data_IF_834242915461
#
_entry.id   IF_834242915461
#
_cell.length_a   1.000
_cell.length_b   1.000
_cell.length_c   1.000
_cell.angle_alpha   90.00
_cell.angle_beta   90.00
_cell.angle_gamma   90.00
#
_symmetry.space_group_name_H-M   'P 1'
#
loop_
_entity.id
_entity.type
_entity.pdbx_description
1 polymer ?
#
# COMPACT_ATOMS: atom_id res chain seq x y z
N UNK A 1 11.38 5.68 -9.88
CA UNK A 1 10.80 4.81 -10.85
C UNK A 1 11.04 2.89 -10.68
N UNK A 2 9.66 2.24 -10.74
CA UNK A 2 9.45 1.49 -10.15
C UNK A 2 10.18 0.70 -10.36
N UNK A 3 10.85 -0.78 -10.25
CA UNK A 3 11.57 -1.45 -11.48
C UNK A 3 10.55 -2.56 -12.37
N UNK A 4 9.31 -2.74 -11.37
CA UNK A 4 7.84 -3.32 -12.08
C UNK A 4 7.11 -2.45 -12.25
N UNK A 5 6.10 -2.63 -13.69
CA UNK A 5 5.15 -1.64 -13.25
C UNK A 5 4.16 -2.35 -14.32
N UNK A 6 2.21 -2.34 -14.60
CA UNK A 6 1.72 -3.12 -14.79
C UNK A 6 1.63 -3.50 -16.38
N UNK A 7 2.48 -2.87 -17.26
CA UNK A 7 2.83 -3.15 -18.88
C UNK A 7 3.66 -4.82 -18.47
N UNK A 8 4.54 -4.84 -17.47
CA UNK A 8 5.81 -5.44 -17.43
C UNK A 8 5.03 -6.58 -16.64
N UNK A 9 4.38 -6.65 -15.71
CA UNK A 9 3.52 -7.78 -15.15
C UNK A 9 2.46 -8.60 -15.90
N UNK A 10 2.05 -7.84 -16.88
CA UNK A 10 0.74 -8.79 -17.92
C UNK A 10 2.10 -9.06 -18.51
N UNK A 11 3.32 -8.50 -19.57
CA UNK A 11 3.93 -9.43 -20.56
C UNK A 11 4.58 -10.55 -19.34
N UNK A 12 4.69 -10.72 -18.16
CA UNK A 12 5.54 -11.78 -17.27
C UNK A 12 4.29 -12.62 -17.69
N UNK A 13 3.37 -12.64 -17.39
CA UNK A 13 1.93 -13.53 -17.34
C UNK A 13 1.63 -14.00 -18.35
N UNK A 14 1.99 -13.66 -19.64
CA UNK A 14 1.86 -13.86 -21.41
C UNK A 14 3.10 -14.22 -21.33
N UNK A 15 4.02 -14.55 -21.11
CA UNK A 15 5.07 -15.18 -21.58
C UNK A 15 5.20 -16.45 -21.11
N UNK A 16 4.73 -16.94 -19.55
CA UNK A 16 4.35 -17.67 -18.83
C UNK A 16 4.12 -18.22 -18.98
N UNK A 17 2.44 -18.03 -20.16
CA UNK A 17 1.76 -18.63 -20.41
C UNK A 17 1.89 -19.48 -21.72
N UNK A 18 2.96 -18.35 -22.67
CA UNK A 18 4.04 -19.16 -23.95
C UNK A 18 4.79 -20.06 -23.38
N UNK A 19 5.03 -20.50 -22.25
CA UNK A 19 5.84 -21.63 -22.16
C UNK A 19 7.27 -21.43 -21.63
N UNK A 20 7.36 -19.73 -21.19
CA UNK A 20 8.58 -19.11 -21.07
C UNK A 20 8.99 -19.68 -19.42
N UNK A 21 10.45 -20.17 -19.49
CA UNK A 21 11.21 -20.71 -18.28
C UNK A 21 11.29 -19.09 -17.57
N UNK A 22 10.54 -18.89 -16.24
CA UNK A 22 10.95 -18.05 -14.87
C UNK A 22 12.61 -17.42 -15.08
N UNK A 23 13.19 -18.00 -16.02
CA UNK A 23 15.04 -17.52 -15.67
C UNK A 23 15.40 -16.84 -16.81
N UNK A 24 14.95 -16.92 -17.84
CA UNK A 24 14.44 -15.86 -19.08
C UNK A 24 13.86 -14.63 -19.24
N UNK A 25 12.18 -14.79 -18.79
CA UNK A 25 11.97 -14.14 -18.28
C UNK A 25 12.52 -12.98 -16.81
N UNK A 26 12.83 -13.52 -16.48
CA UNK A 26 13.80 -12.53 -15.37
C UNK A 26 14.96 -12.10 -15.66
N UNK A 27 15.83 -12.43 -16.59
CA UNK A 27 16.81 -12.29 -17.25
C UNK A 27 16.50 -10.84 -18.18
N UNK A 28 15.49 -11.12 -18.81
CA UNK A 28 14.78 -10.23 -20.08
C UNK A 28 13.84 -8.53 -19.01
N UNK A 29 13.77 -9.01 -18.34
CA UNK A 29 12.60 -7.98 -17.15
C UNK A 29 13.95 -7.66 -16.36
N UNK A 30 14.81 -8.27 -15.82
CA UNK A 30 16.20 -7.38 -15.27
C UNK A 30 15.37 -7.44 -13.72
N UNK A 31 14.53 -9.05 -13.31
CA UNK A 31 13.86 -9.30 -12.07
C UNK A 31 14.70 -10.47 -11.71
N UNK A 32 14.51 -10.73 -10.16
CA UNK A 32 15.01 -12.32 -9.76
C UNK A 32 13.56 -13.09 -10.68
N UNK A 33 13.99 -14.57 -10.92
CA UNK A 33 13.17 -15.35 -10.91
C UNK A 33 12.22 -15.85 -10.06
N UNK A 34 12.10 -15.30 -8.31
CA UNK A 34 11.64 -15.75 -7.44
C UNK A 34 10.91 -14.72 -7.53
N UNK A 35 10.58 -13.20 -7.92
CA UNK A 35 9.77 -12.39 -8.45
C UNK A 35 8.45 -12.76 -9.27
N UNK A 36 9.19 -13.63 -10.59
CA UNK A 36 8.59 -13.63 -11.80
C UNK A 36 7.36 -15.00 -11.43
N UNK A 37 7.89 -15.96 -10.40
CA UNK A 37 7.01 -17.30 -9.88
C UNK A 37 6.12 -16.63 -8.94
N UNK A 38 6.54 -15.34 -7.94
CA UNK A 38 5.53 -14.70 -6.98
C UNK A 38 4.02 -14.02 -7.77
N UNK A 39 4.70 -13.32 -8.86
CA UNK A 39 3.68 -12.78 -9.81
C UNK A 39 2.94 -13.57 -10.79
N UNK A 40 2.98 -14.99 -11.44
CA UNK A 40 2.52 -16.14 -11.61
C UNK A 40 1.61 -16.77 -10.85
N UNK A 41 2.35 -16.90 -9.73
CA UNK A 41 1.33 -17.62 -8.71
C UNK A 41 0.09 -17.38 -8.03
N UNK A 42 0.06 -15.73 -7.82
CA UNK A 42 -0.55 -15.04 -7.41
C UNK A 42 -2.11 -14.79 -8.47
N UNK A 43 -1.57 -14.64 -9.80
CA UNK A 43 -2.55 -14.62 -11.38
C UNK A 43 -3.13 -15.97 -11.04
N UNK A 44 -2.59 -17.25 -10.85
CA UNK A 44 -2.81 -18.44 -11.13
C UNK A 44 -4.06 -18.65 -9.86
N UNK A 45 -3.83 -18.13 -8.74
CA UNK A 45 -4.74 -18.52 -7.48
C UNK A 45 -5.63 -17.52 -7.37
N UNK A 46 -5.62 -16.46 -8.05
CA UNK A 46 -6.84 -15.40 -7.90
C UNK A 46 -7.34 -15.11 -9.33
N UNK A 47 -6.70 -15.13 -10.37
CA UNK A 47 -6.97 -15.03 -12.04
C UNK A 47 -6.94 -13.73 -12.50
N UNK A 48 -6.35 -12.90 -11.21
CA UNK A 48 -6.00 -11.72 -11.74
C UNK A 48 -4.75 -11.06 -11.45
N UNK A 49 -4.13 -9.98 -11.96
CA UNK A 49 -2.65 -9.74 -12.18
C UNK A 49 -2.67 -8.84 -10.77
N UNK A 50 -1.68 -9.17 -10.07
CA UNK A 50 -1.00 -8.30 -8.94
C UNK A 50 -0.87 -6.34 -9.01
N UNK A 51 -1.46 -6.02 -8.43
CA UNK A 51 -1.82 -4.79 -8.33
C UNK A 51 -0.51 -3.97 -7.10
N UNK A 52 -0.06 -3.08 -8.06
CA UNK A 52 1.21 -2.79 -7.23
C UNK A 52 0.77 -1.41 -6.46
N UNK A 53 0.43 -1.46 -5.04
CA UNK A 53 0.18 -0.53 -4.50
C UNK A 53 1.43 0.85 -4.23
N UNK A 54 0.99 1.82 -3.98
CA UNK A 54 2.12 2.94 -3.97
C UNK A 54 2.70 2.31 -2.53
N UNK A 55 4.67 2.61 -2.72
CA UNK A 55 5.14 2.66 -1.52
C UNK A 55 5.04 3.55 -0.14
N UNK A 56 4.67 3.20 1.19
CA UNK A 56 4.45 4.07 2.01
C UNK A 56 3.71 3.63 3.25
N UNK A 57 3.81 3.87 4.38
CA UNK A 57 2.52 3.54 5.50
C UNK A 57 1.37 3.73 4.98
N UNK A 58 0.04 2.56 5.16
CA UNK A 58 -1.13 2.81 4.66
C UNK A 58 -1.32 3.85 4.90
N UNK A 59 -2.20 4.87 4.72
CA UNK A 59 -2.93 5.84 5.16
C UNK A 59 -3.74 5.40 6.43
N UNK A 60 -3.88 5.78 8.03
CA UNK A 60 -5.05 5.86 8.11
C UNK A 60 -5.85 7.16 8.43
N UNK A 61 -7.17 6.79 7.85
CA UNK A 61 -8.09 8.15 7.60
C UNK A 61 -8.37 8.65 8.84
N UNK A 62 -8.73 9.49 9.28
CA UNK A 62 -9.05 10.21 10.43
C UNK A 62 -10.85 10.36 10.15
N UNK A 63 -12.02 9.53 11.43
CA UNK A 63 -13.08 10.06 10.97
C UNK A 63 -13.44 11.38 11.32
N UNK A 64 -15.02 11.62 10.46
CA UNK A 64 -15.34 13.29 10.96
C UNK A 64 -15.77 13.19 11.94
N UNK A 65 -16.08 12.24 12.75
CA UNK A 65 -15.86 12.77 14.34
C UNK A 65 -15.00 12.91 15.17
N UNK A 66 -13.52 12.02 14.59
CA UNK A 66 -12.29 12.39 15.47
C UNK A 66 -11.88 14.02 14.49
N UNK A 67 -11.89 14.37 13.81
CA UNK A 67 -11.79 15.54 12.83
C UNK A 67 -12.53 16.88 13.80
N UNK A 68 -13.56 16.52 13.89
CA UNK A 68 -14.97 17.67 14.70
C UNK A 68 -14.40 17.66 15.95
N UNK A 69 -13.88 16.78 16.85
CA UNK A 69 -13.50 16.55 17.94
C UNK A 69 -11.93 17.18 18.43
N UNK A 70 -11.39 17.33 17.31
CA UNK A 70 -9.92 17.96 17.64
C UNK A 70 -10.23 19.14 16.92
N UNK A 71 -11.48 19.84 16.05
CA UNK A 71 -11.74 21.48 15.82
C UNK A 71 -12.46 21.66 17.13
N UNK A 72 -13.46 21.37 17.99
CA UNK A 72 -13.89 21.66 19.35
C UNK A 72 -12.80 22.14 20.01
N UNK A 73 -12.19 21.10 20.32
CA UNK A 73 -10.61 21.01 21.60
C UNK A 73 -10.25 22.26 21.52
N UNK A 74 -9.63 22.45 19.76
CA UNK A 74 -8.55 23.92 19.64
C UNK A 74 -9.46 25.04 19.63
N UNK A 75 -11.31 25.11 19.74
CA UNK A 75 -12.11 26.09 19.58
C UNK A 75 -12.29 26.61 21.07
N UNK A 76 -12.56 25.83 21.68
CA UNK A 76 -13.01 25.61 23.26
C UNK A 76 -11.66 26.36 24.44
N UNK A 77 -9.92 25.65 23.93
CA UNK A 77 -9.35 25.83 24.30
C UNK A 77 -8.20 26.66 24.07
N UNK A 78 -8.45 26.95 22.82
CA UNK A 78 -6.71 27.16 21.86
C UNK A 78 -5.48 26.71 22.15
N UNK A 79 -5.53 25.25 22.63
CA UNK A 79 -4.52 24.71 22.58
C UNK A 79 -4.10 24.16 20.96
N UNK A 80 -2.35 23.64 21.53
CA UNK A 80 -1.92 22.97 20.42
C UNK A 80 -1.79 21.80 20.53
N UNK A 81 -1.49 21.18 19.34
CA UNK A 81 -1.26 19.78 18.62
C UNK A 81 -1.26 18.87 19.61
N UNK A 82 -0.03 18.87 20.47
CA UNK A 82 0.29 17.82 21.16
C UNK A 82 -0.97 17.99 22.51
N UNK A 83 -1.16 18.68 23.33
CA UNK A 83 -2.26 19.16 24.06
C UNK A 83 -3.57 18.00 23.57
N UNK A 84 -3.87 18.79 22.29
CA UNK A 84 -5.21 18.00 21.48
C UNK A 84 -4.98 16.16 21.93
N UNK A 85 -3.89 15.81 21.62
CA UNK A 85 -3.83 14.56 21.33
C UNK A 85 -3.76 13.75 22.85
N UNK A 86 -3.18 14.44 23.94
CA UNK A 86 -3.68 14.10 25.49
C UNK A 86 -5.06 13.70 25.59
N UNK A 87 -5.93 15.18 25.27
CA UNK A 87 -6.61 15.32 25.75
C UNK A 87 -7.83 13.80 25.21
N UNK A 88 -7.59 14.00 23.26
CA UNK A 88 -8.34 13.06 22.97
C UNK A 88 -7.91 11.41 23.36
N UNK A 89 -6.68 11.34 24.13
CA UNK A 89 -6.26 10.29 24.18
C UNK A 89 -7.02 9.70 25.76
N UNK A 90 -7.71 11.15 26.99
CA UNK A 90 -8.05 10.70 28.07
C UNK A 90 -9.57 10.21 27.60
N UNK A 91 -10.08 10.29 26.37
CA UNK A 91 -11.52 10.50 26.18
C UNK A 91 -11.48 9.24 24.93
N UNK A 92 -10.34 8.33 24.94
CA UNK A 92 -10.08 6.99 24.83
C UNK A 92 -9.88 7.17 22.91
N UNK A 93 -9.55 8.01 22.27
CA UNK A 93 -9.43 8.37 20.90
C UNK A 93 -8.16 8.36 21.04
N UNK A 94 -7.37 7.56 19.78
CA UNK A 94 -6.38 7.17 19.35
C UNK A 94 -5.89 7.69 18.10
N UNK A 95 -5.12 8.90 18.01
CA UNK A 95 -4.47 9.42 16.99
C UNK A 95 -3.37 8.85 16.43
N UNK A 96 -3.00 8.07 15.13
CA UNK A 96 -1.98 7.52 14.65
C UNK A 96 -1.39 8.68 14.24
N UNK A 97 0.24 8.79 14.71
CA UNK A 97 1.12 9.79 14.68
C UNK A 97 2.10 8.79 13.86
#
# INVERSE_FOLDING_TARGET
MAKLNDKKIAWIIKMKECGLSSSEIAFIQKVTSRRVNQIYLHYKRTGSRPILRPPGRPEEPLEEKEIKRIREIHYEYKVGACLIEIMLRLEGIKVSH
#
